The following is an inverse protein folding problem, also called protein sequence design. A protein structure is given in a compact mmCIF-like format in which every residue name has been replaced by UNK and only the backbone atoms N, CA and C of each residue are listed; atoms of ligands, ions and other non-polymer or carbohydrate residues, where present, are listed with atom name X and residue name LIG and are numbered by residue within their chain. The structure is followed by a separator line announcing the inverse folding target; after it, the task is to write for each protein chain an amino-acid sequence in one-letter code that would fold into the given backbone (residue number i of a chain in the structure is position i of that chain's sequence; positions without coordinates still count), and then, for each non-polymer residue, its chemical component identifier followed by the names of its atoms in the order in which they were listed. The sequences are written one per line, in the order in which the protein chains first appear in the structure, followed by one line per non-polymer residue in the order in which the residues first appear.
data_IF_083920239981
#
_entry.id   IF_083920239981
#
_cell.length_a   1.000
_cell.length_b   1.000
_cell.length_c   1.000
_cell.angle_alpha   90.00
_cell.angle_beta   90.00
_cell.angle_gamma   90.00
#
_symmetry.space_group_name_H-M   'P 1'
#
loop_
_entity.id
_entity.type
_entity.pdbx_description
1 polymer ?
#
# COMPACT_ATOMS: atom_id res chain seq x y z
N UNK A 1 -6.81 3.40 -12.79
CA UNK A 1 -7.20 3.86 -11.45
C UNK A 1 -6.01 2.59 -11.61
N UNK A 2 -5.43 3.08 -10.53
CA UNK A 2 -3.97 3.32 -9.30
C UNK A 2 -3.89 2.68 -7.80
N UNK A 3 -2.73 1.63 -7.70
CA UNK A 3 -2.69 1.77 -6.10
C UNK A 3 -1.60 2.95 -5.14
N UNK A 4 -2.16 3.06 -4.22
CA UNK A 4 -1.06 4.02 -3.54
C UNK A 4 -0.36 3.05 -2.37
N UNK A 5 0.87 2.80 -2.25
CA UNK A 5 1.65 2.34 -1.21
C UNK A 5 2.44 2.84 -0.23
N UNK A 6 2.18 2.90 0.92
CA UNK A 6 2.80 3.94 1.54
C UNK A 6 3.64 2.98 2.25
N UNK A 7 4.86 2.75 2.26
CA UNK A 7 6.17 1.40 2.74
C UNK A 7 7.18 2.27 3.22
N UNK A 8 8.41 1.24 3.56
CA UNK A 8 9.27 1.78 4.28
C UNK A 8 10.57 0.29 3.34
N UNK A 9 11.93 1.03 2.72
CA UNK A 9 12.79 0.62 2.10
C UNK A 9 13.33 -1.02 2.38
N UNK A 10 13.30 -1.31 3.77
CA UNK A 10 13.76 -2.67 4.34
C UNK A 10 11.84 -3.62 4.56
N UNK A 11 11.41 -3.09 3.92
CA UNK A 11 10.14 -4.31 4.39
C UNK A 11 10.05 -5.53 3.21
N UNK A 12 9.92 -6.74 3.45
CA UNK A 12 9.85 -7.68 2.73
C UNK A 12 8.21 -7.94 2.10
N UNK A 13 7.29 -7.46 3.09
CA UNK A 13 5.96 -7.49 2.91
C UNK A 13 5.75 -6.05 1.58
N UNK A 14 6.51 -4.67 1.78
CA UNK A 14 5.97 -3.78 0.63
C UNK A 14 6.64 -3.51 -0.68
N UNK A 15 7.77 -4.99 -0.93
CA UNK A 15 8.34 -5.46 -2.19
C UNK A 15 7.83 -6.38 -2.36
N UNK A 16 7.15 -7.48 -1.90
CA UNK A 16 6.19 -8.57 -2.39
C UNK A 16 4.56 -7.30 -2.45
N UNK A 17 4.37 -6.49 -2.17
CA UNK A 17 2.87 -5.69 -2.75
C UNK A 17 3.14 -4.96 -4.01
N UNK A 18 4.21 -4.80 -3.98
CA UNK A 18 4.64 -3.99 -5.39
C UNK A 18 4.52 -5.36 -6.60
N UNK A 19 5.43 -6.22 -6.09
CA UNK A 19 5.07 -7.54 -7.03
C UNK A 19 4.26 -7.79 -7.06
N UNK A 20 2.90 -8.36 -6.50
CA UNK A 20 2.10 -8.34 -6.44
C UNK A 20 1.24 -7.68 -8.38
N UNK A 21 1.08 -6.31 -7.35
CA UNK A 21 0.53 -5.65 -8.57
C UNK A 21 1.49 -5.34 -10.16
N UNK A 22 2.22 -5.28 -10.31
CA UNK A 22 3.44 -5.36 -11.28
C UNK A 22 2.81 -6.76 -12.05
N UNK A 23 3.09 -8.03 -11.34
CA UNK A 23 2.42 -9.39 -11.93
C UNK A 23 0.83 -9.15 -12.28
N UNK A 24 0.34 -8.43 -12.00
CA UNK A 24 -0.88 -7.81 -12.53
C UNK A 24 -1.29 -7.12 -13.61
N UNK A 25 -0.14 -6.04 -14.04
CA UNK A 25 -0.13 -4.80 -14.83
C UNK A 25 -0.52 -4.08 -14.28
N UNK A 26 -0.69 -3.85 -13.18
CA UNK A 26 -1.58 -2.45 -12.13
C UNK A 26 -0.67 -1.35 -11.93
N UNK A 27 -1.27 -0.71 -11.86
CA UNK A 27 -0.55 0.97 -12.18
C UNK A 27 -0.67 1.44 -10.47
N UNK A 28 0.45 1.45 -9.51
CA UNK A 28 1.07 1.98 -8.88
C UNK A 28 1.98 2.97 -8.37
N UNK A 29 1.37 3.90 -6.91
CA UNK A 29 2.99 4.45 -6.56
C UNK A 29 3.05 4.42 -5.35
N UNK A 30 4.51 4.33 -5.00
CA UNK A 30 5.14 4.10 -3.73
C UNK A 30 5.80 5.09 -3.40
N UNK A 31 5.20 5.74 -2.02
CA UNK A 31 5.44 6.51 -0.85
C UNK A 31 6.51 6.26 0.38
N UNK A 32 7.91 6.32 -0.22
CA UNK A 32 8.93 5.63 0.82
C UNK A 32 8.64 6.83 2.15
N UNK A 33 8.56 6.26 3.26
CA UNK A 33 8.40 6.57 4.67
C UNK A 33 9.54 6.47 5.23
N UNK A 34 10.74 5.96 4.87
CA UNK A 34 12.43 5.46 5.56
C UNK A 34 12.13 7.09 6.80
N UNK A 35 12.32 7.82 5.84
CA UNK A 35 13.31 9.36 6.52
C UNK A 35 12.50 10.07 7.61
N UNK A 36 10.72 10.07 7.79
CA UNK A 36 10.10 10.76 7.97
C UNK A 36 9.19 9.79 9.51
N UNK A 37 9.85 9.68 10.63
CA UNK A 37 9.05 8.52 11.93
C UNK A 37 8.15 9.28 12.09
N UNK A 38 8.29 10.84 12.36
CA UNK A 38 6.46 11.37 12.53
C UNK A 38 5.26 10.81 11.57
N UNK A 39 5.87 11.55 10.45
CA UNK A 39 5.02 10.91 9.22
C UNK A 39 4.27 9.35 9.40
N UNK A 40 5.49 8.35 9.51
CA UNK A 40 5.01 7.20 9.67
C UNK A 40 3.92 6.89 10.25
N UNK A 41 4.11 7.56 11.86
CA UNK A 41 2.99 7.49 13.21
C UNK A 41 1.96 8.11 12.63
N UNK A 42 1.71 9.36 11.88
CA UNK A 42 0.74 9.96 11.26
C UNK A 42 -0.11 9.56 10.49
N UNK A 43 0.46 8.75 9.38
CA UNK A 43 -0.24 7.86 8.09
C UNK A 43 -0.87 6.61 8.83
N UNK A 44 0.03 5.91 9.62
CA UNK A 44 -1.10 4.75 10.27
C UNK A 44 -1.89 5.09 11.31
N UNK A 45 -1.86 6.39 11.70
CA UNK A 45 -3.24 6.49 12.61
C UNK A 45 -3.81 7.36 11.45
N UNK A 46 -3.87 7.85 10.90
CA UNK A 46 -5.47 8.12 9.90
C UNK A 46 -5.42 7.05 9.34
N UNK A 47 -4.93 6.78 8.63
CA UNK A 47 -5.45 5.42 7.65
C UNK A 47 -5.76 4.15 8.67
N UNK A 48 -5.66 4.33 10.47
CA UNK A 48 -6.32 3.36 11.07
C UNK A 48 -5.90 1.96 11.09
N UNK A 49 -4.34 1.68 10.27
CA UNK A 49 -3.45 0.53 10.64
C UNK A 49 -1.81 0.59 10.93
N UNK A 50 -2.07 -0.47 11.30
CA UNK A 50 -0.89 -0.73 12.57
C UNK A 50 0.54 -0.73 12.02
N UNK A 51 0.78 -1.15 10.12
CA UNK A 51 1.81 -2.44 10.13
C UNK A 51 2.19 -1.42 7.93
N UNK A 52 3.53 -1.58 8.00
CA UNK A 52 3.67 -1.48 6.32
C UNK A 52 3.87 -2.96 5.57
N UNK A 53 3.26 -2.87 4.37
CA UNK A 53 2.92 -1.48 3.46
C UNK A 53 1.46 -1.24 4.14
N UNK A 54 1.11 -0.10 3.66
CA UNK A 54 -0.21 0.42 3.86
C UNK A 54 -1.17 0.78 2.34
N UNK A 55 -1.69 -0.09 1.84
CA UNK A 55 -1.95 -0.06 0.09
C UNK A 55 -3.74 0.91 0.22
N UNK A 56 -3.61 1.71 -0.70
CA UNK A 56 -4.89 2.21 -0.96
C UNK A 56 -5.23 1.87 -2.03
N UNK A 57 -6.19 1.95 -2.68
CA UNK A 57 -7.34 1.69 -4.22
C UNK A 57 -7.84 3.37 -4.48
N UNK A 58 -6.96 3.73 -5.38
CA UNK A 58 -7.52 5.40 -5.97
C UNK A 58 -8.58 4.96 -7.33
N UNK A 59 -9.52 5.39 -7.05
CA UNK A 59 -10.86 5.21 -8.01
C UNK A 59 -11.13 6.61 -8.18
N UNK A 60 -10.73 7.35 -9.10
CA UNK A 60 -11.64 8.77 -9.47
C UNK A 60 -11.92 9.62 -8.41
N UNK A 61 -13.19 10.33 -7.61
CA UNK A 61 -12.70 10.72 -6.40
C UNK A 61 -12.16 10.13 -4.86
N UNK A 62 -12.28 8.55 -5.12
CA UNK A 62 -12.46 8.09 -3.87
C UNK A 62 -11.80 7.11 -3.66
N UNK A 63 -10.75 6.94 -2.53
CA UNK A 63 -9.51 6.29 -1.89
C UNK A 63 -10.47 5.33 -1.10
N UNK A 64 -10.01 4.43 -1.81
CA UNK A 64 -10.52 3.04 -0.01
C UNK A 64 -8.80 2.67 0.05
N UNK A 65 -9.27 2.22 1.51
CA UNK A 65 -8.12 1.24 2.40
C UNK A 65 -8.79 -0.06 1.95
N UNK A 66 -7.28 -1.00 1.15
CA UNK A 66 -7.29 -2.23 0.93
C UNK A 66 -6.68 -2.89 2.30
N UNK A 67 -5.68 -2.46 3.10
CA UNK A 67 -4.63 -3.01 4.06
C UNK A 67 -3.93 -3.72 3.63
N UNK A 68 -2.71 -4.36 4.19
CA UNK A 68 -1.60 -4.74 4.15
C UNK A 68 -1.35 -6.05 2.41
N UNK A 69 -0.01 -6.42 2.93
CA UNK A 69 0.24 -6.75 1.48
C UNK A 69 -0.93 -8.12 1.55
N UNK A 70 -1.19 -8.88 2.44
CA UNK A 70 -2.11 -10.14 2.09
C UNK A 70 -3.35 -9.85 1.98
N UNK A 71 -3.82 -8.34 2.49
CA UNK A 71 -5.20 -8.34 1.84
C UNK A 71 -5.19 -7.58 0.72
N UNK A 72 -4.11 -7.10 0.02
CA UNK A 72 -4.10 -6.63 -1.26
C UNK A 72 -4.34 -8.27 -2.47
N UNK A 73 -3.33 -9.11 -2.18
CA UNK A 73 -3.22 -10.59 -2.46
C UNK A 73 -4.47 -11.06 -2.90
N UNK A 74 -5.10 -11.09 -1.75
CA UNK A 74 -6.83 -11.68 -1.62
C UNK A 74 -7.81 -10.52 -2.36
N UNK A 75 -7.28 -9.30 -2.34
CA UNK A 75 -8.49 -8.34 -3.59
C UNK A 75 -7.67 -9.01 -4.61
N UNK A 76 -6.47 -8.65 -5.65
CA UNK A 76 -6.25 -9.30 -6.66
C UNK A 76 -6.98 -10.46 -7.09
N UNK A 77 -6.86 -11.72 -6.37
CA UNK A 77 -7.53 -13.10 -7.03
C UNK A 77 -8.77 -13.13 -7.08
N UNK A 78 -9.67 -11.96 -6.91
CA UNK A 78 -10.84 -11.96 -7.08
C UNK A 78 -10.91 -10.76 -7.96
N UNK A 79 -10.24 -10.15 -9.07
CA UNK A 79 -10.41 -9.73 -10.45
C UNK A 79 -10.47 -10.11 -11.15
#
# INVERSE_FOLDING_TARGET
MYYLIYGISDCPSCLRACADLMEQDCQYVFVNCDFSKDYRKEIRNQLNWPTFPIVMECSGKQNKLIGGQEQLKGRLERL
#
